data_IF_520285681483
#
_entry.id   IF_520285681483
#
_cell.length_a   1.000
_cell.length_b   1.000
_cell.length_c   1.000
_cell.angle_alpha   90.00
_cell.angle_beta   90.00
_cell.angle_gamma   90.00
#
_symmetry.space_group_name_H-M   'P 1'
#
loop_
_entity.id
_entity.type
_entity.pdbx_description
1 polymer ?
#
# COMPACT_ATOMS: atom_id res chain seq x y z
N UNK A 1 3.62 8.37 -0.78
CA UNK A 1 2.68 8.47 0.76
C UNK A 1 3.44 9.90 1.41
N UNK A 2 3.06 10.92 1.90
CA UNK A 2 3.49 12.32 1.93
C UNK A 2 2.90 12.09 3.56
N UNK A 3 3.81 13.27 4.29
CA UNK A 3 3.59 13.70 5.53
C UNK A 3 2.77 15.27 5.11
N UNK A 4 1.94 15.41 5.32
CA UNK A 4 0.73 16.31 5.02
C UNK A 4 1.18 17.71 5.65
N UNK A 5 1.88 17.55 7.32
CA UNK A 5 2.36 18.34 8.17
C UNK A 5 3.75 19.11 7.59
N UNK A 6 4.65 18.12 6.79
CA UNK A 6 5.82 18.20 6.85
C UNK A 6 6.12 18.41 5.59
N UNK A 7 5.11 18.06 4.46
CA UNK A 7 5.35 18.12 3.21
C UNK A 7 6.74 17.18 2.85
N UNK A 8 6.85 16.80 4.04
CA UNK A 8 7.96 15.52 3.02
C UNK A 8 7.19 14.12 2.74
N UNK A 9 7.92 13.99 1.66
CA UNK A 9 7.61 12.35 1.28
C UNK A 9 8.44 11.04 1.66
N UNK A 10 7.59 10.45 2.47
CA UNK A 10 8.10 9.58 3.38
C UNK A 10 8.40 8.14 2.52
N UNK A 11 7.84 7.99 1.81
CA UNK A 11 7.90 6.48 1.21
C UNK A 11 6.97 6.22 0.23
N UNK A 12 7.01 5.27 -1.54
CA UNK A 12 6.48 5.02 -2.20
C UNK A 12 5.56 3.97 -1.50
N UNK A 13 4.16 3.96 -2.17
CA UNK A 13 3.42 2.80 -1.68
C UNK A 13 3.37 1.86 -3.09
N UNK A 14 2.87 2.40 -4.15
CA UNK A 14 2.66 1.57 -5.05
C UNK A 14 3.44 1.45 -6.55
N UNK A 15 4.29 1.07 -6.41
CA UNK A 15 5.42 0.89 -7.40
C UNK A 15 5.58 0.03 -8.44
N UNK A 16 5.56 0.28 -9.80
CA UNK A 16 5.65 -0.37 -11.14
C UNK A 16 4.46 -1.36 -11.44
N UNK A 17 3.26 -0.26 -11.21
CA UNK A 17 2.31 -0.76 -12.05
C UNK A 17 1.34 -0.04 -12.50
N UNK A 18 0.92 -0.83 -13.73
CA UNK A 18 0.41 -0.11 -14.92
C UNK A 18 -0.88 0.94 -14.92
N UNK A 19 -1.45 0.39 -13.54
CA UNK A 19 -2.97 1.80 -12.94
C UNK A 19 -2.70 1.41 -11.59
N UNK A 20 -3.91 2.49 -11.12
CA UNK A 20 -4.14 2.51 -9.51
C UNK A 20 -5.51 3.05 -10.08
N UNK A 21 -6.48 2.11 -9.81
CA UNK A 21 -7.92 2.59 -9.90
C UNK A 21 -8.64 3.19 -9.03
N UNK A 22 -8.58 2.65 -7.50
CA UNK A 22 -9.17 3.47 -6.14
C UNK A 22 -8.29 3.18 -5.27
N UNK A 23 -8.07 4.10 -4.37
CA UNK A 23 -7.46 3.67 -2.92
C UNK A 23 -8.18 4.10 -1.69
N UNK A 24 -8.49 3.46 -1.08
CA UNK A 24 -9.04 3.91 0.19
C UNK A 24 -8.10 3.60 1.56
N UNK A 25 -8.25 4.71 2.83
CA UNK A 25 -7.39 4.49 3.27
C UNK A 25 -8.77 4.47 4.84
N UNK A 26 -7.94 3.43 5.61
CA UNK A 26 -8.63 3.54 6.85
C UNK A 26 -7.86 3.47 8.30
N UNK A 27 -8.14 3.55 9.35
CA UNK A 27 -7.19 3.98 10.45
C UNK A 27 -6.04 3.69 10.49
N UNK A 28 -5.84 1.65 9.89
CA UNK A 28 -4.38 1.50 10.32
C UNK A 28 -4.40 0.67 8.71
N UNK A 29 -5.09 0.93 7.80
CA UNK A 29 -4.97 0.30 6.72
C UNK A 29 -5.13 1.24 5.56
N UNK A 30 -4.34 0.50 4.05
CA UNK A 30 -4.96 1.19 3.30
C UNK A 30 -5.11 0.32 1.76
N UNK A 31 -6.38 0.09 1.47
CA UNK A 31 -7.03 -0.88 0.03
C UNK A 31 -6.34 -0.04 -1.09
N UNK A 32 -6.08 -0.86 -1.75
CA UNK A 32 -5.61 -0.21 -3.47
C UNK A 32 -6.10 -1.22 -4.05
N UNK A 33 -7.07 -0.93 -5.34
CA UNK A 33 -7.02 -1.51 -6.63
C UNK A 33 -6.14 -0.76 -7.39
N UNK A 34 -5.10 -1.85 -7.97
CA UNK A 34 -4.01 -1.69 -8.53
C UNK A 34 -3.77 -3.13 -10.21
N UNK A 35 -3.55 -2.54 -11.23
CA UNK A 35 -3.51 -3.32 -12.02
C UNK A 35 -2.21 -3.28 -12.70
N UNK A 36 -1.54 -5.10 -12.88
CA UNK A 36 -0.09 -4.91 -13.06
C UNK A 36 0.04 -5.61 -14.75
N UNK A 37 -0.13 -5.17 -16.02
CA UNK A 37 -0.04 -6.01 -17.27
C UNK A 37 -1.63 -6.12 -17.33
N UNK A 38 -2.03 -6.67 -17.32
CA UNK A 38 -3.14 -7.50 -17.67
C UNK A 38 -4.51 -7.96 -16.73
N UNK A 39 -3.61 -7.92 -15.24
CA UNK A 39 -4.16 -8.63 -14.36
C UNK A 39 -4.44 -7.46 -13.26
N UNK A 40 -5.88 -7.82 -12.39
CA UNK A 40 -6.43 -6.98 -11.25
C UNK A 40 -6.12 -7.44 -9.93
N UNK A 41 -5.36 -6.34 -9.31
CA UNK A 41 -4.82 -7.00 -7.52
C UNK A 41 -5.66 -5.59 -6.71
N UNK A 42 -5.73 -6.56 -5.51
CA UNK A 42 -6.19 -5.66 -4.13
C UNK A 42 -4.97 -5.81 -3.44
N UNK A 43 -4.16 -4.34 -3.24
CA UNK A 43 -3.42 -4.54 -1.91
C UNK A 43 -3.62 -4.12 -1.20
N UNK A 44 -3.40 -4.52 -0.01
CA UNK A 44 -3.61 -4.30 1.56
C UNK A 44 -2.08 -3.84 1.75
N UNK A 45 -2.15 -2.22 2.52
CA UNK A 45 -0.91 -1.48 3.25
C UNK A 45 -1.21 -1.71 4.89
N UNK A 46 -0.83 -2.23 5.71
CA UNK A 46 -0.92 -2.31 7.28
C UNK A 46 -0.36 -1.57 7.87
N UNK A 47 -0.80 -0.39 8.48
CA UNK A 47 0.33 0.83 9.05
C UNK A 47 -0.19 0.17 10.93
N UNK A 48 -1.22 -0.85 11.34
CA UNK A 48 -1.67 -0.72 12.41
C UNK A 48 -0.17 -1.29 13.04
N UNK A 49 0.79 -2.13 12.71
CA UNK A 49 1.50 -2.58 13.35
C UNK A 49 2.74 -1.64 14.21
N UNK A 50 2.30 -1.39 15.20
CA UNK A 50 2.81 -0.61 16.65
C UNK A 50 4.43 -1.05 15.75
N UNK A 51 5.07 -0.30 16.19
CA UNK A 51 7.14 -0.37 16.45
C UNK A 51 7.57 -1.62 17.61
N UNK A 52 6.85 -2.55 17.04
CA UNK A 52 7.80 -3.85 18.08
C UNK A 52 7.82 -5.23 16.91
N UNK A 53 8.83 -4.55 15.37
CA UNK A 53 9.31 -5.88 14.97
C UNK A 53 10.25 -5.48 13.90
N UNK A 54 11.77 -4.96 14.37
CA UNK A 54 12.79 -5.55 13.29
C UNK A 54 12.24 -6.83 12.92
N UNK A 55 11.70 -6.96 11.37
CA UNK A 55 11.73 -7.57 10.33
C UNK A 55 11.09 -6.95 9.23
N UNK A 56 11.97 -7.36 8.19
CA UNK A 56 11.53 -6.61 6.54
C UNK A 56 10.32 -5.67 6.60
N UNK A 57 10.57 -4.70 6.08
CA UNK A 57 9.73 -3.58 5.72
C UNK A 57 9.41 -3.93 4.55
N UNK A 58 8.34 -5.43 4.35
CA UNK A 58 7.60 -5.49 3.46
C UNK A 58 6.30 -5.69 3.57
N UNK A 59 5.25 -5.07 2.89
CA UNK A 59 3.29 -4.88 3.27
C UNK A 59 3.31 -6.30 2.87
N UNK A 60 2.45 -6.51 4.06
CA UNK A 60 2.40 -8.61 4.10
C UNK A 60 0.98 -8.42 3.24
N UNK A 61 1.40 -9.12 2.21
CA UNK A 61 0.59 -9.70 1.33
C UNK A 61 -0.25 -9.14 0.06
N UNK A 62 -0.02 -9.85 -1.27
CA UNK A 62 -0.49 -9.48 -2.01
C UNK A 62 -2.03 -10.39 -2.09
N UNK A 63 -3.25 -10.29 -2.04
CA UNK A 63 -4.01 -11.22 -2.68
C UNK A 63 -4.66 -10.91 -4.07
N UNK A 64 -4.60 -11.77 -4.89
CA UNK A 64 -4.86 -11.95 -6.04
C UNK A 64 -6.43 -12.42 -6.44
N UNK A 65 -7.20 -11.31 -6.81
CA UNK A 65 -8.86 -11.80 -7.06
C UNK A 65 -8.93 -12.50 -8.38
N UNK A 66 -9.23 -13.55 -8.30
CA UNK A 66 -9.72 -14.06 -10.35
C UNK A 66 -11.10 -14.32 -10.33
#
# INVERSE_FOLDING_TARGET
>A
MWNIRTGVCEMDLLTALSGVWQVRFGAEHCVAAVQRGNVSYIKILDFGASIKAVSSRVPKGIKECE
#
